data_IF_109224835202
#
_entry.id   IF_109224835202
#
_cell.length_a   1.000
_cell.length_b   1.000
_cell.length_c   1.000
_cell.angle_alpha   90.00
_cell.angle_beta   90.00
_cell.angle_gamma   90.00
#
_symmetry.space_group_name_H-M   'P 1'
#
loop_
_entity.id
_entity.type
_entity.pdbx_description
1 polymer ?
#
# COMPACT_ATOMS: atom_id res chain seq x y z
N UNK A 1 0.20 -5.49 9.00
CA UNK A 1 -0.23 -5.71 9.96
C UNK A 1 -1.79 -5.18 9.92
N UNK A 2 -2.50 -5.22 10.99
CA UNK A 2 -4.18 -4.22 10.51
C UNK A 2 -3.80 -4.04 12.42
N UNK A 3 -4.51 -2.31 12.82
CA UNK A 3 -4.60 -1.98 13.52
C UNK A 3 -5.64 -1.18 13.57
N UNK A 4 -6.33 -0.99 14.65
CA UNK A 4 -7.10 0.82 14.85
C UNK A 4 -6.30 1.38 15.11
N UNK A 5 -5.31 1.81 15.25
CA UNK A 5 -4.32 3.13 16.09
C UNK A 5 -4.33 4.22 14.83
N UNK A 6 -4.85 5.24 15.36
CA UNK A 6 -4.36 6.61 14.90
C UNK A 6 -3.15 6.45 14.70
N UNK A 7 -3.00 6.21 13.71
CA UNK A 7 -1.35 6.35 13.56
C UNK A 7 -1.04 7.17 11.81
N UNK A 8 -0.50 8.55 12.12
CA UNK A 8 -0.45 9.46 10.52
C UNK A 8 -1.58 9.92 10.06
N UNK A 9 -2.77 9.90 10.72
CA UNK A 9 -4.07 10.35 10.34
C UNK A 9 -5.02 9.36 9.59
N UNK A 10 -4.54 8.05 10.35
CA UNK A 10 -5.23 6.94 9.29
C UNK A 10 -6.67 7.16 10.33
N UNK A 11 -6.97 7.49 11.30
CA UNK A 11 -8.39 7.39 11.68
C UNK A 11 -8.50 6.46 13.06
N UNK A 12 -9.81 6.43 13.09
CA UNK A 12 -10.45 5.32 14.64
C UNK A 12 -10.93 4.14 13.62
N UNK A 13 -10.59 3.66 12.46
CA UNK A 13 -10.97 2.63 11.57
C UNK A 13 -9.84 1.33 11.60
N UNK A 14 -10.03 0.17 11.26
CA UNK A 14 -9.12 -0.54 11.33
C UNK A 14 -7.91 -0.59 9.74
N UNK A 15 -6.55 0.11 9.71
CA UNK A 15 -5.70 -0.09 9.07
C UNK A 15 -4.85 -0.60 8.48
N UNK A 16 -4.29 -0.83 7.26
CA UNK A 16 -3.10 -1.62 7.20
C UNK A 16 -1.74 -0.95 7.46
N UNK A 17 -1.26 -1.28 8.03
CA UNK A 17 0.43 -0.96 8.20
C UNK A 17 0.92 -1.72 8.08
N UNK A 18 2.34 -1.32 7.55
CA UNK A 18 3.97 -1.71 7.11
C UNK A 18 4.88 -1.65 7.91
N UNK A 19 6.03 -2.39 7.69
CA UNK A 19 6.96 -2.08 8.34
C UNK A 19 8.23 -3.30 7.65
N UNK A 20 9.51 -2.35 7.46
CA UNK A 20 10.38 -3.62 6.98
C UNK A 20 11.85 -3.45 7.41
N UNK A 21 12.55 -4.38 7.31
CA UNK A 21 13.38 -4.70 8.25
C UNK A 21 14.74 -3.95 7.05
N UNK A 22 15.86 -3.21 7.44
CA UNK A 22 16.32 -2.86 6.81
C UNK A 22 17.77 -4.06 7.04
N UNK A 23 18.59 -5.13 6.46
CA UNK A 23 19.81 -5.84 6.96
C UNK A 23 20.74 -4.91 7.00
N UNK A 24 20.83 -3.79 6.68
CA UNK A 24 22.20 -2.84 6.42
C UNK A 24 22.13 -2.08 7.57
N UNK A 25 21.11 -1.71 8.46
CA UNK A 25 21.34 -1.10 9.20
C UNK A 25 21.21 -1.57 10.35
N UNK A 26 20.61 -2.77 10.51
CA UNK A 26 20.09 -3.71 11.54
C UNK A 26 18.91 -3.00 12.12
N UNK A 27 18.18 -2.43 11.61
CA UNK A 27 16.91 -1.96 12.12
C UNK A 27 15.65 -2.02 11.32
N UNK A 28 14.35 -1.73 11.99
CA UNK A 28 13.00 -1.58 11.47
C UNK A 28 13.35 -0.05 11.15
N UNK A 29 12.58 0.03 9.42
CA UNK A 29 12.02 1.24 8.98
C UNK A 29 11.09 1.82 10.11
N UNK A 30 10.44 3.29 9.33
CA UNK A 30 9.24 3.67 10.07
C UNK A 30 8.57 2.81 9.51
N UNK A 31 7.02 2.99 10.79
CA UNK A 31 5.71 1.95 9.83
C UNK A 31 4.99 3.29 9.02
N UNK A 32 4.28 2.41 8.14
CA UNK A 32 3.95 3.23 7.27
C UNK A 32 2.42 2.46 7.11
N UNK A 33 1.50 3.53 6.95
CA UNK A 33 -0.10 2.95 6.28
C UNK A 33 0.11 2.66 5.43
N UNK A 34 -0.75 1.62 4.71
CA UNK A 34 -0.72 0.86 3.23
C UNK A 34 -2.35 1.57 2.79
N UNK A 35 -3.37 1.56 3.20
CA UNK A 35 -4.76 1.82 3.28
C UNK A 35 -4.93 3.41 2.71
N UNK A 36 -4.57 4.27 2.26
CA UNK A 36 -4.46 5.67 2.06
C UNK A 36 -5.61 6.03 1.78
N UNK A 37 -6.55 4.88 1.00
CA UNK A 37 -7.49 5.86 0.06
C UNK A 37 -8.28 5.34 1.10
N UNK A 38 -8.62 4.74 2.04
CA UNK A 38 -9.40 3.88 2.94
C UNK A 38 -10.13 5.01 4.11
N UNK A 39 -11.29 5.28 3.64
CA UNK A 39 -12.28 5.64 5.15
C UNK A 39 -13.33 4.54 6.02
N UNK A 40 -12.79 3.40 5.47
CA UNK A 40 -13.54 2.57 6.35
C UNK A 40 -12.76 1.63 7.07
N UNK A 41 -12.70 0.29 7.50
CA UNK A 41 -12.48 -0.98 7.86
C UNK A 41 -11.54 -1.77 6.87
N UNK A 42 -10.22 -1.46 7.00
CA UNK A 42 -9.36 -2.44 6.24
C UNK A 42 -9.08 -3.45 7.44
N UNK A 43 -8.76 -5.08 6.55
CA UNK A 43 -8.09 -6.13 7.16
C UNK A 43 -7.34 -6.76 6.66
N UNK A 44 -7.54 -8.40 7.34
CA UNK A 44 -6.79 -9.13 6.84
C UNK A 44 -5.23 -9.24 5.26
N UNK A 45 -4.50 -8.33 5.77
CA UNK A 45 -3.63 -8.19 4.59
C UNK A 45 -2.85 -9.40 4.33
N UNK A 46 -2.10 -9.68 3.27
CA UNK A 46 -1.51 -10.79 2.85
C UNK A 46 -0.08 -9.77 2.09
N UNK A 47 0.55 -10.13 2.31
CA UNK A 47 2.13 -9.81 1.73
C UNK A 47 2.96 -10.83 0.51
N UNK A 48 3.53 -10.47 -0.52
CA UNK A 48 4.14 -11.72 -1.41
C UNK A 48 5.62 -10.19 -1.67
N UNK A 49 6.57 -11.18 -1.90
CA UNK A 49 7.97 -10.27 -3.00
C UNK A 49 7.74 -11.20 -4.56
N UNK A 50 8.18 -11.02 -5.20
CA UNK A 50 7.61 -11.17 -6.51
C UNK A 50 10.26 -11.35 -7.19
N UNK A 51 10.46 -11.63 -8.04
CA UNK A 51 11.89 -12.27 -8.28
C UNK A 51 12.89 -10.96 -8.63
N UNK A 52 11.77 -9.95 -8.70
CA UNK A 52 12.60 -8.76 -9.04
C UNK A 52 12.86 -7.87 -7.62
N UNK A 53 11.97 -8.34 -7.18
CA UNK A 53 12.14 -7.62 -5.35
C UNK A 53 10.93 -6.59 -5.18
N UNK A 54 9.92 -6.62 -5.97
CA UNK A 54 8.77 -5.46 -6.05
C UNK A 54 8.27 -6.89 -4.97
N UNK A 55 7.44 -5.32 -3.37
CA UNK A 55 6.17 -6.08 -2.73
C UNK A 55 5.19 -5.85 -3.40
N UNK A 56 4.24 -7.30 -2.96
CA UNK A 56 2.81 -7.32 -3.68
C UNK A 56 2.06 -7.31 -1.85
N UNK A 57 1.31 -6.50 -1.78
CA UNK A 57 0.19 -6.48 -0.79
C UNK A 57 -0.92 -6.46 -1.26
N UNK A 58 -1.81 -6.89 -0.88
CA UNK A 58 -3.53 -7.44 -0.60
C UNK A 58 -4.05 -7.46 0.55
N UNK A 59 -5.30 -6.47 0.55
CA UNK A 59 -6.39 -6.56 1.47
C UNK A 59 -7.73 -6.36 1.31
N UNK A 60 -8.60 -6.58 2.50
CA UNK A 60 -10.10 -6.20 2.08
C UNK A 60 -10.38 -4.73 2.85
N UNK A 61 -11.39 -4.41 2.38
CA UNK A 61 -11.45 -2.90 2.74
C UNK A 61 -13.00 -2.72 2.42
N UNK A 62 -13.64 -2.00 3.11
CA UNK A 62 -15.42 -1.71 2.97
C UNK A 62 -15.38 -0.34 2.48
N UNK A 63 -14.43 0.38 2.19
CA UNK A 63 -14.30 1.88 1.47
C UNK A 63 -14.97 2.01 0.05
N UNK A 64 -16.33 2.82 0.24
CA UNK A 64 -16.92 3.05 -1.27
C UNK A 64 -16.20 3.83 -2.20
N UNK A 65 -15.29 2.53 -2.94
CA UNK A 65 -14.10 3.55 -3.40
C UNK A 65 -14.42 3.39 -5.00
N UNK A 66 -14.58 4.76 -5.88
CA UNK A 66 -15.14 5.00 -6.79
C UNK A 66 -16.91 4.12 -6.77
N UNK A 67 -17.30 4.60 -6.19
CA UNK A 67 -19.02 3.81 -5.76
C UNK A 67 -19.02 2.46 -6.12
N UNK A 68 -17.95 1.54 -5.69
CA UNK A 68 -18.15 0.24 -5.54
C UNK A 68 -19.10 -0.14 -4.70
N UNK A 69 -19.43 0.87 -3.71
CA UNK A 69 -20.24 0.34 -2.80
C UNK A 69 -19.38 0.12 -1.40
N UNK A 70 -20.45 -0.54 0.03
CA UNK A 70 -19.51 -0.45 1.31
C UNK A 70 -19.35 -2.00 1.52
N UNK A 71 -19.23 -3.49 0.58
CA UNK A 71 -19.22 -4.62 0.62
C UNK A 71 -17.48 -4.77 1.01
N UNK A 72 -17.42 -5.83 0.91
CA UNK A 72 -16.14 -6.28 1.19
C UNK A 72 -14.64 -6.54 -0.42
N UNK A 73 -14.34 -5.21 -0.51
CA UNK A 73 -13.96 -5.01 -1.72
C UNK A 73 -12.22 -5.56 -1.65
N UNK A 74 -11.35 -6.02 -2.79
CA UNK A 74 -10.45 -6.48 -2.72
C UNK A 74 -9.16 -5.09 -3.25
N UNK A 75 -8.27 -4.28 -2.23
CA UNK A 75 -7.28 -3.74 -2.66
C UNK A 75 -6.01 -4.43 -2.85
N UNK A 76 -5.19 -3.60 -3.50
CA UNK A 76 -4.12 -3.95 -3.74
C UNK A 76 -3.03 -2.97 -4.36
N UNK A 77 -1.92 -2.76 -3.31
CA UNK A 77 -0.48 -1.88 -3.97
C UNK A 77 0.63 -2.96 -4.00
N UNK A 78 1.60 -1.91 -4.81
CA UNK A 78 2.63 -2.85 -5.65
C UNK A 78 4.09 -1.88 -4.71
N UNK A 79 4.47 -1.85 -4.01
CA UNK A 79 5.76 -1.41 -4.68
C UNK A 79 7.00 -1.51 -4.82
N UNK A 80 8.23 -0.71 -5.47
CA UNK A 80 8.82 -1.33 -6.63
C UNK A 80 10.06 -1.54 -5.64
N UNK A 81 10.23 -2.78 -5.53
CA UNK A 81 11.20 -3.23 -5.11
C UNK A 81 13.26 -2.97 -5.69
N UNK A 82 13.51 -1.25 -5.32
CA UNK A 82 14.65 -1.07 -5.73
C UNK A 82 15.75 -1.64 -5.63
N UNK A 83 16.60 -2.43 -6.37
CA UNK A 83 17.99 -2.77 -5.98
C UNK A 83 18.62 -1.56 -5.67
N UNK A 84 19.12 -0.98 -4.67
CA UNK A 84 20.43 -0.05 -4.69
C UNK A 84 21.67 -0.83 -4.18
N UNK A 85 22.27 -1.24 -5.66
CA UNK A 85 23.57 -0.89 -5.65
C UNK A 85 24.61 0.41 -5.37
N UNK A 86 25.09 0.04 -4.33
CA UNK A 86 25.62 1.39 -3.65
C UNK A 86 26.51 2.18 -4.52
N UNK A 87 27.33 1.76 -5.27
CA UNK A 87 28.54 2.01 -6.26
C UNK A 87 27.18 2.93 -7.28
N UNK A 88 26.48 2.84 -7.65
CA UNK A 88 25.20 3.79 -8.34
C UNK A 88 24.44 4.48 -7.74
N UNK A 89 24.73 4.93 -6.46
CA UNK A 89 23.45 5.46 -5.79
C UNK A 89 23.88 7.15 -5.20
N UNK A 90 24.90 7.20 -5.54
CA UNK A 90 25.58 8.76 -5.07
C UNK A 90 24.65 10.00 -5.50
N UNK A 91 23.63 10.11 -5.94
CA UNK A 91 23.21 11.27 -6.99
C UNK A 91 21.54 11.42 -6.39
N UNK A 92 20.88 10.43 -5.69
CA UNK A 92 19.71 11.07 -4.96
C UNK A 92 19.85 11.22 -3.56
N UNK A 93 19.08 12.52 -3.29
CA UNK A 93 19.10 13.18 -2.24
C UNK A 93 18.23 12.21 -1.20
N UNK A 94 17.56 12.16 0.09
CA UNK A 94 16.53 11.64 0.65
C UNK A 94 15.69 12.61 0.12
N UNK A 95 14.20 12.23 -0.49
CA UNK A 95 13.51 12.69 -1.42
C UNK A 95 12.17 12.32 0.07
N UNK A 96 12.38 12.87 0.55
CA UNK A 96 11.50 13.54 1.87
C UNK A 96 10.41 14.72 0.98
N UNK A 97 9.60 14.72 0.38
CA UNK A 97 8.33 15.45 -0.02
C UNK A 97 9.11 16.32 -1.07
N UNK A 98 7.87 15.76 -2.04
CA UNK A 98 7.44 17.14 -3.49
C UNK A 98 8.78 17.73 -3.93
N UNK A 99 9.10 17.15 -5.14
CA UNK A 99 9.20 18.02 -6.27
C UNK A 99 8.48 17.76 -7.65
N UNK A 100 8.01 18.99 -7.94
CA UNK A 100 7.30 19.61 -9.20
C UNK A 100 8.65 19.12 -10.31
N UNK A 101 8.37 18.23 -10.93
CA UNK A 101 9.32 18.01 -12.27
C UNK A 101 8.20 17.68 -13.52
N UNK A 102 8.18 18.86 -14.23
CA UNK A 102 7.00 19.03 -14.97
C UNK A 102 6.37 17.63 -16.09
N UNK A 103 5.16 17.25 -15.68
CA UNK A 103 4.55 16.64 -16.67
C UNK A 103 5.03 15.13 -16.76
N UNK A 104 5.05 14.75 -15.89
CA UNK A 104 4.90 12.65 -15.40
C UNK A 104 4.34 12.69 -13.69
N UNK A 105 2.76 12.61 -13.85
CA UNK A 105 2.62 12.30 -12.59
C UNK A 105 2.87 10.60 -12.32
N UNK A 106 4.25 10.13 -12.09
CA UNK A 106 4.26 9.20 -11.07
C UNK A 106 3.95 9.33 -9.36
N UNK A 107 2.31 8.97 -9.50
CA UNK A 107 1.56 8.62 -8.70
C UNK A 107 2.28 7.46 -8.33
N UNK A 108 2.34 6.63 -7.46
CA UNK A 108 2.34 5.43 -7.23
C UNK A 108 1.33 4.48 -8.01
N UNK A 109 1.65 3.74 -8.61
CA UNK A 109 0.55 3.07 -9.18
C UNK A 109 -0.30 1.90 -8.79
N UNK A 110 -1.30 2.59 -8.21
CA UNK A 110 -2.13 2.21 -7.37
C UNK A 110 -3.20 1.47 -8.08
N UNK A 111 -2.89 0.28 -8.70
CA UNK A 111 -3.50 -0.55 -9.47
C UNK A 111 -4.87 -1.44 -8.56
N UNK A 112 -5.26 -0.80 -8.61
CA UNK A 112 -6.92 -0.93 -7.63
C UNK A 112 -7.62 -1.84 -8.77
N UNK A 113 -7.53 -3.12 -8.73
CA UNK A 113 -8.58 -4.43 -9.31
C UNK A 113 -10.12 -4.60 -9.18
N UNK A 114 -10.98 -4.10 -9.44
CA UNK A 114 -12.61 -4.12 -9.18
C UNK A 114 -12.53 -6.15 -9.44
N UNK A 115 -13.02 -6.83 -8.05
CA UNK A 115 -13.63 -7.87 -8.24
C UNK A 115 -14.51 -7.82 -7.20
N UNK A 116 -15.70 -7.71 -8.18
CA UNK A 116 -17.11 -8.09 -7.16
C UNK A 116 -17.60 -9.18 -7.50
N UNK A 117 -17.83 -10.21 -6.39
CA UNK A 117 -18.80 -11.53 -6.31
C UNK A 117 -19.90 -11.39 -6.16
N UNK A 118 -20.50 -11.33 -7.89
CA UNK A 118 -22.18 -11.41 -8.05
C UNK A 118 -22.51 -12.95 -8.00
N UNK A 119 -23.53 -12.94 -6.04
CA UNK A 119 -23.89 -14.00 -5.86
C UNK A 119 -25.08 -14.29 -6.60
N UNK A 120 -25.19 -15.45 -7.57
CA UNK A 120 -26.11 -15.60 -8.35
C UNK A 120 -27.33 -16.59 -7.21
N UNK A 121 -28.61 -15.86 -7.19
CA UNK A 121 -28.95 -17.02 -6.62
C UNK A 121 -30.08 -17.14 -7.66
N UNK A 122 -29.79 -18.68 -7.32
CA UNK A 122 -30.20 -20.08 -7.98
C UNK A 122 -31.89 -19.73 -7.93
N UNK A 123 -32.84 -19.65 -9.12
CA UNK A 123 -34.31 -19.44 -9.12
C UNK A 123 -34.21 -21.22 -8.66
#
# INVERSE_FOLDING_TARGET
>A
WSDWTDYAGSGTDFDIFYKHWFISTSLWGTTEVVSTESTSHSGSPSIAIDSTGNVHLSWWDLTDYAGAGTDYDIFYKRSDGYIVIPELSTNFPPVYGFLLISSVIIAPFCKVFKSSRTRRKNS
#
